data_IF_607648322412
#
_entry.id   IF_607648322412
#
_cell.length_a   1.000
_cell.length_b   1.000
_cell.length_c   1.000
_cell.angle_alpha   90.00
_cell.angle_beta   90.00
_cell.angle_gamma   90.00
#
_symmetry.space_group_name_H-M   'P 1'
#
loop_
_entity.id
_entity.type
_entity.pdbx_description
1 polymer ?
#
# COMPACT_ATOMS: atom_id res chain seq x y z
N UNK A 1 -51.58 -51.26 -26.81
CA UNK A 1 -51.74 -52.00 -25.32
C UNK A 1 -50.39 -51.99 -24.42
N UNK A 2 -51.19 -51.74 -23.13
CA UNK A 2 -50.62 -50.79 -22.04
C UNK A 2 -49.93 -52.00 -21.33
N UNK A 3 -48.91 -52.41 -21.02
CA UNK A 3 -48.38 -53.06 -19.47
C UNK A 3 -47.76 -51.66 -18.86
N UNK A 4 -47.64 -51.47 -18.08
CA UNK A 4 -47.16 -50.72 -16.69
C UNK A 4 -47.02 -52.07 -15.74
N UNK A 5 -45.88 -52.28 -14.68
CA UNK A 5 -44.93 -51.05 -13.84
C UNK A 5 -44.02 -51.52 -12.99
N UNK A 6 -43.16 -50.76 -12.03
CA UNK A 6 -42.61 -50.89 -11.19
C UNK A 6 -40.69 -51.30 -11.13
N UNK A 7 -39.99 -50.44 -10.72
CA UNK A 7 -40.29 -49.10 -9.70
C UNK A 7 -38.74 -48.77 -9.21
N UNK A 8 -38.82 -47.65 -8.47
CA UNK A 8 -37.28 -46.83 -7.64
C UNK A 8 -35.99 -46.67 -8.28
N UNK A 9 -36.09 -45.25 -7.66
CA UNK A 9 -35.00 -44.59 -6.86
C UNK A 9 -33.93 -44.04 -7.52
N UNK A 10 -34.19 -42.18 -7.58
CA UNK A 10 -33.40 -41.11 -7.37
C UNK A 10 -31.57 -41.99 -6.99
N UNK A 11 -30.93 -41.41 -7.86
CA UNK A 11 -29.42 -41.32 -7.25
C UNK A 11 -29.10 -40.60 -8.10
N UNK A 12 -28.99 -38.98 -7.36
CA UNK A 12 -27.93 -37.94 -7.59
C UNK A 12 -26.45 -37.85 -7.79
N UNK A 13 -25.63 -37.39 -8.38
CA UNK A 13 -24.29 -37.99 -8.70
C UNK A 13 -23.51 -36.76 -8.65
N UNK A 14 -23.48 -35.79 -7.47
CA UNK A 14 -22.44 -34.97 -7.14
C UNK A 14 -21.38 -35.76 -7.15
N UNK A 15 -20.21 -35.87 -7.86
CA UNK A 15 -18.97 -36.31 -7.37
C UNK A 15 -17.90 -34.94 -6.71
N UNK A 16 -18.00 -34.84 -5.93
CA UNK A 16 -17.17 -34.30 -5.01
C UNK A 16 -15.94 -34.93 -4.27
N UNK A 17 -14.96 -34.85 -5.21
CA UNK A 17 -13.75 -35.36 -4.58
C UNK A 17 -12.09 -34.73 -4.27
N UNK A 18 -11.81 -33.99 -3.14
CA UNK A 18 -10.66 -33.84 -3.36
C UNK A 18 -9.71 -35.02 -2.69
N UNK A 19 -8.32 -34.86 -3.68
CA UNK A 19 -7.66 -35.73 -3.15
C UNK A 19 -6.18 -35.59 -2.47
N UNK A 20 -6.14 -35.36 -1.82
CA UNK A 20 -4.65 -35.25 -1.11
C UNK A 20 -3.61 -36.68 -0.85
N UNK A 21 -2.40 -36.16 -2.16
CA UNK A 21 -1.31 -37.13 -1.32
C UNK A 21 -0.70 -36.58 -2.54
N UNK A 22 0.85 -36.65 -2.28
CA UNK A 22 2.30 -36.37 -2.75
C UNK A 22 3.69 -35.50 -2.76
N UNK A 23 4.05 -35.65 -1.73
CA UNK A 23 5.30 -34.57 -1.83
C UNK A 23 6.04 -35.25 -1.97
N UNK A 24 6.56 -34.97 -3.51
CA UNK A 24 7.66 -35.63 -4.10
C UNK A 24 8.85 -34.58 -3.62
N UNK A 25 9.49 -35.03 -2.47
CA UNK A 25 11.14 -34.80 -2.22
C UNK A 25 12.02 -35.01 -3.26
N UNK A 26 12.36 -34.80 -4.15
CA UNK A 26 13.66 -34.87 -5.01
C UNK A 26 14.80 -34.70 -4.60
N UNK A 27 15.38 -35.17 -3.70
CA UNK A 27 17.00 -35.02 -3.18
C UNK A 27 17.38 -35.69 -4.62
N UNK A 28 17.94 -34.63 -5.52
CA UNK A 28 19.09 -34.74 -6.48
C UNK A 28 20.37 -33.93 -5.61
N UNK A 29 20.69 -34.93 -5.46
CA UNK A 29 23.15 -34.78 -4.81
C UNK A 29 23.37 -34.88 -6.33
N UNK A 30 24.31 -33.89 -6.52
CA UNK A 30 24.83 -33.39 -7.43
C UNK A 30 26.62 -33.29 -7.00
N UNK A 31 27.72 -34.13 -7.22
CA UNK A 31 28.94 -34.05 -6.69
C UNK A 31 29.74 -33.29 -7.34
N UNK A 32 30.30 -32.58 -6.43
CA UNK A 32 31.71 -31.23 -6.75
C UNK A 32 32.84 -32.07 -7.36
N UNK A 33 32.99 -31.15 -7.88
CA UNK A 33 34.67 -31.05 -8.78
C UNK A 33 34.71 -30.89 -10.15
N UNK A 34 34.73 -29.69 -10.65
CA UNK A 34 36.11 -29.84 -11.69
C UNK A 34 36.31 -27.87 -12.09
N UNK A 35 37.28 -26.99 -11.50
CA UNK A 35 37.84 -26.17 -11.48
C UNK A 35 38.67 -26.36 -13.31
N UNK A 36 38.92 -24.91 -14.15
CA UNK A 36 39.64 -24.87 -14.83
C UNK A 36 40.07 -23.59 -14.50
N UNK A 37 41.27 -23.08 -14.40
CA UNK A 37 42.45 -21.79 -14.62
C UNK A 37 42.25 -20.68 -14.92
N UNK A 38 42.40 -20.07 -14.31
CA UNK A 38 43.11 -18.72 -14.23
C UNK A 38 43.48 -18.12 -15.71
N UNK A 39 42.92 -17.19 -16.57
CA UNK A 39 43.64 -16.51 -17.48
C UNK A 39 43.70 -15.17 -16.81
N UNK A 40 44.79 -14.58 -17.79
CA UNK A 40 45.39 -13.00 -16.91
C UNK A 40 44.67 -11.61 -17.47
N UNK A 41 44.56 -11.06 -16.48
CA UNK A 41 43.68 -9.58 -16.42
C UNK A 41 44.24 -8.70 -17.95
N UNK A 42 43.75 -8.58 -18.73
CA UNK A 42 43.35 -7.31 -20.00
C UNK A 42 43.41 -5.90 -19.35
N UNK A 43 44.39 -5.34 -19.17
CA UNK A 43 44.66 -3.91 -18.88
C UNK A 43 44.14 -2.56 -19.99
N UNK A 44 42.89 -2.59 -19.40
CA UNK A 44 42.02 -1.59 -20.55
C UNK A 44 42.85 -0.01 -19.84
N UNK A 45 43.40 0.49 -20.49
CA UNK A 45 44.27 1.44 -20.24
C UNK A 45 42.69 2.84 -20.19
N UNK A 46 42.75 3.31 -19.04
CA UNK A 46 42.18 4.03 -19.08
C UNK A 46 42.47 5.88 -19.63
N UNK A 47 42.03 6.18 -20.81
CA UNK A 47 42.08 7.23 -21.53
C UNK A 47 42.00 8.25 -20.61
N UNK A 48 42.04 8.92 -19.95
CA UNK A 48 41.84 10.26 -19.36
C UNK A 48 42.33 11.54 -20.22
N UNK A 49 41.44 11.74 -20.99
CA UNK A 49 41.90 12.98 -21.88
C UNK A 49 40.72 14.60 -21.35
N UNK A 50 41.75 15.07 -21.15
CA UNK A 50 41.19 16.29 -20.45
C UNK A 50 40.36 17.09 -20.70
N UNK A 51 39.18 17.79 -19.83
CA UNK A 51 38.30 18.64 -20.19
C UNK A 51 38.78 19.71 -19.96
N UNK A 52 38.76 20.47 -21.49
CA UNK A 52 38.86 22.01 -21.42
C UNK A 52 37.83 22.03 -22.42
N UNK A 53 36.24 22.87 -22.49
CA UNK A 53 35.66 24.09 -22.57
C UNK A 53 34.63 24.86 -22.18
N UNK A 54 34.83 25.73 -21.59
CA UNK A 54 33.80 26.66 -21.39
C UNK A 54 32.43 26.86 -20.55
N UNK A 55 32.45 27.47 -19.51
CA UNK A 55 31.06 27.89 -18.66
C UNK A 55 30.53 28.61 -19.53
N UNK A 56 29.05 28.20 -19.99
CA UNK A 56 28.22 29.77 -20.44
C UNK A 56 27.30 29.84 -18.78
N UNK A 57 27.96 31.11 -18.29
CA UNK A 57 27.14 31.66 -16.98
C UNK A 57 25.88 32.34 -17.56
N UNK A 58 24.70 31.90 -16.66
CA UNK A 58 23.81 32.35 -17.06
C UNK A 58 22.37 32.58 -18.26
N UNK A 59 21.36 32.29 -18.01
CA UNK A 59 20.04 32.97 -18.11
C UNK A 59 19.29 32.13 -17.08
N UNK A 60 18.62 32.73 -15.90
CA UNK A 60 17.63 32.09 -15.18
C UNK A 60 16.70 32.52 -15.92
N UNK A 61 15.56 31.06 -16.12
CA UNK A 61 14.74 31.34 -16.29
C UNK A 61 13.80 30.07 -15.62
N UNK A 62 13.48 30.59 -14.31
CA UNK A 62 12.38 30.22 -13.79
C UNK A 62 11.10 29.95 -14.00
N UNK A 63 10.37 28.77 -14.25
CA UNK A 63 9.32 28.69 -14.69
C UNK A 63 8.42 29.15 -13.36
N UNK A 64 8.29 30.12 -13.41
CA UNK A 64 6.53 30.85 -12.51
C UNK A 64 5.80 30.17 -13.39
N UNK A 65 4.78 28.68 -13.27
CA UNK A 65 3.84 29.28 -13.77
C UNK A 65 2.93 28.16 -12.85
N UNK A 66 2.51 29.56 -11.94
CA UNK A 66 1.44 28.75 -11.25
C UNK A 66 0.28 28.87 -11.61
N UNK A 67 -0.97 28.10 -11.62
CA UNK A 67 -2.52 27.35 -12.13
C UNK A 67 -2.70 27.65 -13.41
N UNK A 68 -3.57 26.43 -13.96
CA UNK A 68 -4.17 26.05 -14.94
C UNK A 68 -3.70 24.66 -15.61
N UNK A 69 -3.08 24.06 -14.67
CA UNK A 69 -3.24 22.39 -15.34
C UNK A 69 -4.03 21.40 -14.84
N UNK A 70 -4.79 22.06 -13.56
CA UNK A 70 -5.50 20.68 -12.99
C UNK A 70 -7.33 20.21 -13.60
N UNK A 71 -7.67 21.22 -14.36
CA UNK A 71 -8.92 20.48 -15.44
C UNK A 71 -8.38 19.12 -15.87
N UNK A 72 -7.39 18.60 -16.36
CA UNK A 72 -6.87 18.03 -18.08
C UNK A 72 -6.41 16.74 -16.65
N UNK A 73 -5.83 16.95 -15.87
CA UNK A 73 -5.25 15.60 -14.69
C UNK A 73 -6.25 15.02 -14.35
N UNK A 74 -7.29 15.51 -13.58
CA UNK A 74 -8.42 15.20 -12.87
C UNK A 74 -9.29 14.28 -13.54
N UNK A 75 -9.55 14.74 -15.00
CA UNK A 75 -10.27 14.30 -16.02
C UNK A 75 -9.59 12.90 -16.22
N UNK A 76 -8.49 12.96 -16.59
CA UNK A 76 -7.79 11.81 -17.25
C UNK A 76 -7.89 11.26 -16.14
N UNK A 77 -7.26 11.03 -14.58
CA UNK A 77 -7.60 10.22 -14.00
C UNK A 77 -9.50 9.42 -13.75
N UNK A 78 -10.23 10.23 -13.98
CA UNK A 78 -11.59 9.93 -13.77
C UNK A 78 -11.99 9.20 -14.58
N UNK A 79 -11.36 9.07 -15.86
CA UNK A 79 -11.37 8.30 -17.20
C UNK A 79 -10.87 7.15 -17.09
N UNK A 80 -9.22 7.12 -16.39
CA UNK A 80 -8.59 6.09 -15.90
C UNK A 80 -9.52 5.19 -14.72
N UNK A 81 -10.18 5.84 -14.07
CA UNK A 81 -10.94 4.88 -12.80
C UNK A 81 -12.08 3.98 -14.07
N UNK A 82 -12.83 5.00 -14.77
CA UNK A 82 -14.09 4.08 -15.80
C UNK A 82 -13.35 3.11 -16.39
N UNK A 83 -12.61 2.91 -16.77
CA UNK A 83 -11.46 1.39 -17.61
C UNK A 83 -11.50 0.69 -16.13
N UNK A 84 -11.49 0.69 -15.33
CA UNK A 84 -11.25 0.45 -14.16
C UNK A 84 -12.24 -1.06 -14.33
N UNK A 85 -11.41 -2.38 -13.78
CA UNK A 85 -12.71 -3.90 -14.00
C UNK A 85 -13.47 -3.02 -12.37
N UNK A 86 -14.92 -3.03 -12.58
CA UNK A 86 -16.17 -2.65 -11.74
C UNK A 86 -15.69 -3.54 -10.58
N UNK A 87 -14.94 -5.00 -10.11
CA UNK A 87 -15.38 -5.31 -8.86
C UNK A 87 -14.05 -5.05 -8.04
N UNK A 88 -12.51 -4.18 -8.84
CA UNK A 88 -12.11 -3.62 -8.21
C UNK A 88 -12.15 -2.59 -7.30
N UNK A 89 -13.00 -1.43 -8.46
CA UNK A 89 -13.23 -0.28 -7.92
C UNK A 89 -13.97 -0.48 -6.85
N UNK A 90 -15.15 -1.02 -7.00
CA UNK A 90 -16.05 -1.37 -5.52
C UNK A 90 -15.51 -1.42 -4.36
N UNK A 91 -14.81 -3.06 -4.59
CA UNK A 91 -13.72 -3.06 -3.68
C UNK A 91 -13.09 -2.17 -3.06
N UNK A 92 -12.44 -1.85 -3.71
CA UNK A 92 -11.57 -0.40 -3.04
C UNK A 92 -12.19 0.48 -2.97
N UNK A 93 -13.33 1.03 -3.23
CA UNK A 93 -13.72 1.97 -2.54
C UNK A 93 -15.16 1.82 -1.12
N UNK A 94 -15.38 0.83 -1.36
CA UNK A 94 -15.72 -0.07 0.07
C UNK A 94 -14.57 -0.17 1.03
N UNK A 95 -13.49 -0.55 0.96
CA UNK A 95 -12.12 -0.32 1.85
C UNK A 95 -12.02 1.07 2.30
N UNK A 96 -12.64 1.82 1.92
CA UNK A 96 -11.97 3.23 2.10
C UNK A 96 -13.19 3.49 3.31
N UNK A 97 -14.40 2.68 3.54
CA UNK A 97 -15.33 3.08 4.50
C UNK A 97 -14.71 3.18 5.57
N UNK A 98 -13.97 2.25 6.24
CA UNK A 98 -13.55 2.44 7.83
C UNK A 98 -12.50 3.40 8.49
N UNK A 99 -11.94 3.93 7.02
CA UNK A 99 -11.20 5.20 7.23
C UNK A 99 -12.09 6.21 7.14
N UNK A 100 -12.76 6.73 6.37
CA UNK A 100 -13.53 7.82 6.53
C UNK A 100 -14.58 7.79 7.73
N UNK A 101 -15.34 6.86 7.58
CA UNK A 101 -16.72 6.60 8.62
C UNK A 101 -15.50 7.52 10.16
N UNK A 102 -15.03 6.91 10.66
CA UNK A 102 -14.52 7.18 12.00
C UNK A 102 -14.32 8.89 12.28
N UNK A 103 -13.29 9.57 11.77
CA UNK A 103 -13.26 10.73 12.03
C UNK A 103 -14.42 11.64 11.22
N UNK A 104 -15.63 11.26 10.77
CA UNK A 104 -16.54 11.67 9.82
C UNK A 104 -17.30 11.77 11.65
N UNK A 105 -17.65 10.73 12.34
CA UNK A 105 -18.62 10.32 13.09
C UNK A 105 -18.40 11.22 14.68
N UNK A 106 -16.95 10.75 15.03
CA UNK A 106 -16.19 11.92 15.91
C UNK A 106 -16.74 13.42 15.76
N UNK A 107 -16.03 14.04 13.96
CA UNK A 107 -16.88 15.36 14.36
C UNK A 107 -17.99 15.57 14.13
N UNK A 108 -18.84 14.80 13.97
CA UNK A 108 -20.33 15.06 13.80
C UNK A 108 -20.92 14.76 15.76
N UNK A 109 -20.16 13.98 16.14
CA UNK A 109 -20.34 13.86 17.61
C UNK A 109 -19.55 14.63 18.19
N UNK A 110 -18.87 15.88 18.19
CA UNK A 110 -18.05 16.53 18.48
C UNK A 110 -17.21 15.52 19.88
N UNK A 111 -16.74 14.49 20.32
CA UNK A 111 -16.58 13.99 20.82
C UNK A 111 -15.34 12.90 20.47
N UNK A 112 -14.29 12.44 20.80
CA UNK A 112 -13.11 11.71 20.88
C UNK A 112 -13.71 10.04 21.23
N UNK A 113 -13.50 9.58 20.50
CA UNK A 113 -13.52 8.15 20.74
C UNK A 113 -12.93 7.05 20.41
N UNK A 114 -11.21 6.98 21.83
CA UNK A 114 -10.14 6.16 21.61
C UNK A 114 -10.59 4.82 20.97
N UNK A 115 -11.77 3.87 21.14
CA UNK A 115 -11.91 2.68 20.72
C UNK A 115 -12.07 2.77 19.40
N UNK A 116 -12.77 4.06 18.59
CA UNK A 116 -12.71 3.80 17.20
C UNK A 116 -11.34 4.90 16.67
N UNK A 117 -10.62 4.98 16.91
CA UNK A 117 -9.51 5.86 16.42
C UNK A 117 -8.85 4.56 16.63
N UNK A 118 -8.83 3.76 17.37
CA UNK A 118 -8.15 1.98 17.37
C UNK A 118 -8.36 1.38 16.29
N UNK A 119 -9.94 1.41 16.13
CA UNK A 119 -10.46 0.30 15.13
C UNK A 119 -9.76 0.98 13.96
N UNK A 120 -9.93 1.99 13.66
CA UNK A 120 -9.57 3.11 12.56
C UNK A 120 -7.90 2.33 12.06
N UNK A 121 -6.98 2.29 12.86
CA UNK A 121 -5.64 2.67 12.99
C UNK A 121 -5.22 0.70 13.11
N UNK A 122 -6.04 0.13 13.46
CA UNK A 122 -6.07 -1.40 13.50
C UNK A 122 -6.24 -1.63 11.87
N UNK A 123 -7.53 -1.55 11.44
CA UNK A 123 -7.99 -1.45 10.57
C UNK A 123 -6.32 -0.96 9.17
N UNK A 124 -6.34 0.41 9.45
CA UNK A 124 -4.97 0.63 8.45
C UNK A 124 -3.80 -0.26 8.29
N UNK A 125 -3.18 -0.63 9.89
CA UNK A 125 -2.53 -1.82 9.69
C UNK A 125 -2.57 -3.11 9.17
N UNK A 126 -3.29 -3.61 9.05
CA UNK A 126 -4.29 -4.82 7.89
C UNK A 126 -4.16 -4.22 6.42
N UNK A 127 -4.56 -3.13 6.33
CA UNK A 127 -4.93 -2.51 5.16
C UNK A 127 -3.05 -2.52 4.23
N UNK A 128 -2.28 -1.74 5.20
CA UNK A 128 -1.03 -2.01 4.69
C UNK A 128 -0.27 -3.35 4.79
N UNK A 129 -0.45 -3.76 5.18
CA UNK A 129 -0.04 -5.63 5.21
C UNK A 129 -0.67 -6.09 4.00
N UNK A 130 -1.77 -6.00 3.99
CA UNK A 130 -2.39 -6.23 2.14
C UNK A 130 -1.98 -5.52 1.54
N UNK A 131 -1.42 -4.39 1.57
CA UNK A 131 -0.83 -3.92 0.56
C UNK A 131 0.31 -4.52 0.06
N UNK A 132 1.34 -4.65 1.34
CA UNK A 132 2.47 -5.26 1.03
C UNK A 132 2.16 -6.66 0.55
N UNK A 133 1.60 -7.66 0.92
CA UNK A 133 1.21 -8.50 0.41
C UNK A 133 1.21 -9.05 -1.10
N UNK A 134 0.03 -7.89 -1.57
CA UNK A 134 0.07 -7.99 -3.12
C UNK A 134 1.17 -8.31 -4.00
N UNK A 135 2.20 -7.56 -3.46
CA UNK A 135 4.04 -7.75 -4.23
C UNK A 135 4.11 -9.32 -4.53
N UNK A 136 3.98 -9.71 -3.79
CA UNK A 136 3.92 -11.42 -3.94
C UNK A 136 2.98 -12.09 -4.91
N UNK A 137 1.74 -11.55 -5.12
CA UNK A 137 0.60 -12.22 -6.12
C UNK A 137 0.95 -11.09 -7.31
N UNK A 138 1.63 -9.77 -7.75
CA UNK A 138 2.41 -9.81 -8.73
C UNK A 138 3.48 -10.28 -9.37
N UNK A 139 4.60 -10.68 -8.31
CA UNK A 139 5.64 -10.77 -8.72
C UNK A 139 6.18 -12.61 -8.81
N UNK A 140 4.85 -12.78 -8.55
CA UNK A 140 4.91 -14.88 -8.45
C UNK A 140 4.42 -15.44 -9.57
N UNK A 141 3.44 -14.95 -10.86
CA UNK A 141 3.37 -15.89 -11.89
C UNK A 141 4.48 -15.90 -13.05
N UNK A 142 4.69 -16.88 -13.84
CA UNK A 142 5.96 -16.98 -14.45
C UNK A 142 6.09 -15.85 -15.80
N UNK A 143 4.96 -15.55 -16.05
CA UNK A 143 4.69 -14.40 -17.21
C UNK A 143 4.54 -12.96 -16.51
N UNK A 144 5.04 -13.13 -15.35
CA UNK A 144 4.96 -11.73 -14.47
C UNK A 144 6.15 -10.56 -14.62
N UNK A 145 5.96 -9.31 -15.53
CA UNK A 145 6.59 -8.22 -15.47
C UNK A 145 7.89 -7.85 -14.15
N UNK A 146 7.31 -8.42 -12.76
CA UNK A 146 8.21 -8.51 -12.11
C UNK A 146 8.42 -9.73 -11.48
N UNK A 147 10.11 -9.79 -11.37
CA UNK A 147 10.18 -11.14 -10.65
C UNK A 147 10.10 -11.49 -9.75
N UNK A 148 10.43 -12.29 -8.58
CA UNK A 148 10.61 -12.95 -7.92
C UNK A 148 11.43 -12.83 -7.06
N UNK A 149 12.22 -11.82 -7.31
CA UNK A 149 13.70 -11.44 -6.69
C UNK A 149 13.85 -10.69 -5.03
N UNK A 150 14.98 -10.58 -4.26
CA UNK A 150 15.37 -10.16 -3.40
C UNK A 150 14.81 -8.77 -3.23
N UNK A 151 14.77 -7.75 -3.90
CA UNK A 151 13.96 -6.38 -4.12
C UNK A 151 12.64 -6.45 -4.32
N UNK A 152 11.95 -7.53 -5.00
CA UNK A 152 10.68 -7.49 -4.88
C UNK A 152 9.91 -8.23 -3.55
N UNK A 153 10.52 -9.02 -2.82
CA UNK A 153 9.73 -9.83 -2.34
C UNK A 153 10.18 -9.34 -0.84
N UNK A 154 11.46 -9.03 -0.57
CA UNK A 154 11.70 -8.04 0.54
C UNK A 154 11.32 -6.79 0.61
N UNK A 155 11.09 -6.05 -0.35
CA UNK A 155 10.46 -4.22 -0.46
C UNK A 155 8.79 -4.29 -0.13
N UNK A 156 8.01 -6.09 -0.12
CA UNK A 156 6.98 -6.04 0.08
C UNK A 156 6.82 -6.20 1.78
N UNK A 157 7.96 -6.62 2.35
CA UNK A 157 7.94 -7.00 3.88
C UNK A 157 7.79 -5.72 4.71
N UNK A 158 8.71 -4.97 4.16
CA UNK A 158 8.49 -3.62 4.74
C UNK A 158 7.25 -3.06 4.92
N UNK A 159 6.03 -2.88 3.93
CA UNK A 159 4.87 -2.72 4.86
C UNK A 159 4.26 -3.34 5.58
N UNK A 160 4.04 -5.01 6.23
CA UNK A 160 3.61 -5.35 6.99
C UNK A 160 4.55 -4.94 8.85
N UNK A 161 5.82 -4.99 8.11
CA UNK A 161 6.87 -4.38 9.41
C UNK A 161 6.52 -3.46 10.24
N UNK A 162 5.99 -2.12 9.23
CA UNK A 162 5.58 -1.02 9.71
C UNK A 162 4.34 -1.13 10.25
N UNK A 163 3.32 -2.19 9.45
CA UNK A 163 2.35 -1.55 10.29
C UNK A 163 2.18 -2.71 11.38
N UNK A 164 2.61 -3.43 11.68
CA UNK A 164 2.90 -4.18 12.85
C UNK A 164 3.48 -3.08 13.92
N UNK A 165 4.33 -2.55 13.68
CA UNK A 165 5.31 -1.38 14.65
C UNK A 165 3.91 -0.17 14.91
N UNK A 166 3.19 0.26 13.91
CA UNK A 166 1.98 1.63 14.33
C UNK A 166 1.35 0.74 15.58
N UNK A 167 0.89 -0.81 15.61
CA UNK A 167 0.04 -0.94 16.63
C UNK A 167 1.04 -1.25 18.03
N UNK A 168 2.21 -1.16 18.14
CA UNK A 168 2.77 -1.09 19.07
C UNK A 168 3.18 0.35 19.95
N UNK A 169 2.71 0.91 18.69
CA UNK A 169 2.83 2.70 19.62
C UNK A 169 1.73 2.70 20.56
N UNK A 170 1.63 3.45 21.54
CA UNK A 170 0.52 3.70 22.54
C UNK A 170 -0.16 4.91 21.95
N UNK A 171 0.39 5.36 21.37
CA UNK A 171 -0.16 6.99 21.29
C UNK A 171 -1.16 6.70 19.62
N UNK A 172 -2.05 7.03 19.63
CA UNK A 172 -2.84 7.01 18.30
C UNK A 172 -2.07 8.21 17.12
N UNK A 173 -1.66 9.09 17.87
CA UNK A 173 -1.22 10.28 16.37
C UNK A 173 -0.13 9.10 16.37
N UNK A 174 1.01 8.86 17.42
CA UNK A 174 2.37 8.12 16.86
C UNK A 174 1.66 6.81 15.80
N UNK A 175 0.67 6.26 15.91
CA UNK A 175 0.45 5.05 15.44
C UNK A 175 -0.19 6.01 13.32
N UNK A 176 -1.23 6.55 13.65
CA UNK A 176 -1.37 7.15 12.59
C UNK A 176 -0.12 7.57 11.58
N UNK A 177 0.47 8.34 12.50
CA UNK A 177 1.95 8.97 11.63
C UNK A 177 2.32 8.09 11.28
N UNK A 178 3.26 6.60 11.99
CA UNK A 178 3.33 5.51 11.51
C UNK A 178 2.86 5.40 10.21
N UNK A 179 1.66 4.86 10.41
CA UNK A 179 0.69 4.69 8.91
C UNK A 179 0.77 5.17 7.92
N UNK A 180 0.59 6.48 8.21
CA UNK A 180 1.35 7.50 6.80
C UNK A 180 1.98 7.79 6.14
N UNK A 181 2.97 7.48 7.07
CA UNK A 181 4.65 7.16 6.49
C UNK A 181 4.61 6.04 5.62
N UNK A 182 4.16 4.73 6.48
CA UNK A 182 3.75 3.09 5.35
C UNK A 182 2.60 3.39 4.37
N UNK A 183 2.04 3.98 4.35
CA UNK A 183 1.43 4.25 3.46
C UNK A 183 1.73 5.00 1.92
N UNK A 184 3.07 5.96 2.21
CA UNK A 184 3.50 6.55 1.19
C UNK A 184 4.64 5.78 0.88
N UNK A 185 5.49 4.77 1.50
CA UNK A 185 6.47 4.30 0.94
C UNK A 185 5.54 3.43 0.12
N UNK A 186 4.66 2.43 0.66
CA UNK A 186 3.82 0.98 -0.25
C UNK A 186 3.28 2.30 -1.58
N UNK A 187 2.74 3.57 -1.35
CA UNK A 187 2.24 3.88 -2.71
C UNK A 187 3.41 4.21 -3.49
N UNK A 188 4.76 5.23 -3.19
CA UNK A 188 5.94 5.13 -3.53
C UNK A 188 6.54 3.87 -4.31
N UNK A 189 6.34 2.87 -4.11
CA UNK A 189 6.99 1.29 -4.50
C UNK A 189 5.71 0.93 -6.01
N UNK A 190 4.60 1.07 -5.54
CA UNK A 190 3.43 0.56 -6.30
C UNK A 190 3.75 1.31 -7.65
N UNK A 191 4.06 3.20 -7.85
CA UNK A 191 4.06 3.97 -8.73
C UNK A 191 5.76 3.91 -9.26
N UNK A 192 6.61 4.15 -8.51
CA UNK A 192 7.79 3.93 -9.17
C UNK A 192 8.80 2.80 -9.42
N UNK A 193 8.69 1.88 -8.54
CA UNK A 193 9.07 0.52 -8.90
C UNK A 193 8.25 -0.60 -9.66
N UNK A 194 6.90 -0.08 -9.87
CA UNK A 194 6.57 -1.14 -10.98
C UNK A 194 5.38 -0.87 -11.54
N UNK A 195 6.44 0.20 -13.16
CA UNK A 195 5.82 0.92 -14.09
C UNK A 195 5.03 0.31 -15.04
N UNK A 196 4.96 -1.55 -14.61
CA UNK A 196 4.18 -2.16 -15.68
C UNK A 196 2.61 -2.42 -14.81
N UNK A 197 2.61 -2.00 -13.91
CA UNK A 197 0.90 -1.31 -13.07
C UNK A 197 0.25 -0.84 -14.41
N UNK A 198 -1.28 -1.26 -14.64
CA UNK A 198 -2.00 -0.42 -15.52
C UNK A 198 -2.24 0.93 -14.95
N UNK A 199 -2.27 1.68 -15.62
CA UNK A 199 -2.95 2.70 -15.33
C UNK A 199 -3.96 3.08 -14.32
N UNK A 200 -5.37 2.19 -14.48
CA UNK A 200 -6.60 2.92 -13.50
C UNK A 200 -5.67 1.86 -12.10
N UNK A 201 -5.12 1.12 -12.06
CA UNK A 201 -4.57 0.73 -10.64
C UNK A 201 -3.93 1.78 -10.34
N UNK A 202 -3.11 2.35 -10.39
CA UNK A 202 -2.00 3.14 -10.04
C UNK A 202 -2.78 5.05 -9.70
N UNK A 203 -3.38 5.44 -10.17
CA UNK A 203 -4.56 6.24 -9.85
C UNK A 203 -5.49 5.50 -8.60
N UNK A 204 -5.94 4.29 -8.75
CA UNK A 204 -6.66 3.83 -7.98
C UNK A 204 -5.94 4.20 -6.26
N UNK A 205 -4.89 3.06 -6.01
CA UNK A 205 -3.76 3.58 -5.57
C UNK A 205 -3.44 5.08 -4.75
N UNK A 206 -3.29 5.87 -5.70
CA UNK A 206 -3.42 7.32 -5.39
C UNK A 206 -4.17 7.57 -4.59
N UNK A 207 -5.53 7.87 -5.36
CA UNK A 207 -6.78 8.27 -4.36
C UNK A 207 -6.99 7.35 -3.42
N UNK A 208 -7.13 6.40 -3.24
CA UNK A 208 -7.02 5.32 -2.33
C UNK A 208 -6.07 6.01 -1.00
N UNK A 209 -5.03 5.98 -0.83
CA UNK A 209 -3.83 6.11 0.03
C UNK A 209 -4.11 7.97 0.55
N UNK A 210 -4.45 8.89 -0.11
CA UNK A 210 -4.87 10.34 -0.22
C UNK A 210 -6.11 10.36 0.65
N UNK A 211 -7.33 9.74 -0.01
CA UNK A 211 -8.57 9.29 1.36
C UNK A 211 -7.99 8.61 2.44
N UNK A 212 -7.42 7.70 2.60
CA UNK A 212 -6.48 7.04 4.04
C UNK A 212 -5.84 7.57 4.72
N UNK A 213 -4.86 8.88 4.59
CA UNK A 213 -4.18 9.69 5.03
C UNK A 213 -4.58 10.76 5.36
N UNK A 214 -5.00 11.62 4.73
CA UNK A 214 -6.07 12.61 5.11
C UNK A 214 -7.45 11.98 5.98
N UNK A 215 -7.80 10.63 6.24
CA UNK A 215 -9.01 10.56 7.37
C UNK A 215 -7.99 10.04 8.79
N UNK A 216 -6.84 9.39 8.81
CA UNK A 216 -5.76 9.28 9.44
C UNK A 216 -5.46 10.44 10.05
N UNK A 217 -4.82 11.35 9.69
CA UNK A 217 -4.60 12.75 9.53
C UNK A 217 -5.88 13.61 10.32
N UNK A 218 -6.97 13.45 10.11
CA UNK A 218 -8.16 14.04 10.84
C UNK A 218 -8.55 13.41 12.31
N UNK A 219 -8.15 12.01 12.22
CA UNK A 219 -8.17 11.51 13.80
C UNK A 219 -7.24 11.97 14.54
N UNK A 220 -6.32 12.42 13.78
CA UNK A 220 -5.29 12.72 15.08
C UNK A 220 -5.73 14.37 15.15
N UNK A 221 -5.60 14.88 14.53
CA UNK A 221 -6.28 16.49 14.99
C UNK A 221 -7.46 16.38 15.98
N UNK A 222 -8.38 15.70 15.66
CA UNK A 222 -9.77 15.56 16.46
C UNK A 222 -9.03 14.97 18.06
N UNK A 223 -8.10 14.26 18.14
CA UNK A 223 -7.08 13.86 19.51
C UNK A 223 -6.93 14.87 20.19
N UNK A 224 -6.23 15.55 19.02
CA UNK A 224 -5.86 17.13 19.94
C UNK A 224 -6.27 18.37 20.42
N UNK A 225 -7.48 18.26 19.53
CA UNK A 225 -8.52 19.15 19.88
C UNK A 225 -9.11 18.78 21.00
N UNK A 226 -9.32 17.67 21.40
CA UNK A 226 -10.15 16.65 22.63
C UNK A 226 -9.31 17.07 23.80
N UNK A 227 -7.61 17.08 23.50
CA UNK A 227 -6.72 16.88 24.78
C UNK A 227 -6.87 18.49 24.72
N UNK A 228 -6.83 19.42 24.30
CA UNK A 228 -7.39 20.79 24.14
C UNK A 228 -8.04 21.59 25.39
N UNK A 229 -9.20 21.09 25.19
CA UNK A 229 -10.45 21.31 25.72
C UNK A 229 -10.28 21.39 27.21
N UNK A 230 -10.04 19.86 28.30
CA UNK A 230 -9.56 20.51 29.13
C UNK A 230 -8.48 20.69 30.04
N UNK A 231 -7.72 21.05 29.05
CA UNK A 231 -6.57 22.03 29.35
C UNK A 231 -7.00 23.42 29.77
N UNK A 232 -8.02 24.02 28.71
CA UNK A 232 -8.08 25.44 28.97
C UNK A 232 -9.08 25.84 29.86
N UNK A 233 -10.12 24.63 29.78
CA UNK A 233 -10.61 25.05 31.30
C UNK A 233 -10.17 25.15 32.76
N UNK A 234 -9.09 24.36 33.08
CA UNK A 234 -8.18 23.90 34.05
C UNK A 234 -7.57 25.23 34.21
N UNK A 235 -6.90 26.34 33.19
CA UNK A 235 -6.36 27.68 33.40
C UNK A 235 -7.53 28.45 33.32
N UNK A 236 -8.48 28.26 32.96
CA UNK A 236 -9.33 29.47 33.52
C UNK A 236 -10.06 29.55 34.32
N UNK A 237 -9.98 28.46 35.39
CA UNK A 237 -10.03 27.93 36.90
C UNK A 237 -8.91 28.46 37.76
N UNK A 238 -7.73 28.39 37.52
CA UNK A 238 -6.78 29.14 38.77
C UNK A 238 -6.95 30.64 38.64
N UNK A 239 -7.22 30.93 40.14
CA UNK A 239 -7.39 32.78 40.03
C UNK A 239 -5.88 32.82 40.33
N UNK A 240 -5.54 34.05 39.38
CA UNK A 240 -4.40 34.41 39.38
C UNK A 240 -4.03 35.13 41.20
N UNK A 241 -3.10 34.92 41.45
CA UNK A 241 -2.64 34.78 42.89
C UNK A 241 -1.86 36.24 42.42
N UNK A 242 -2.55 37.50 42.56
CA UNK A 242 -1.56 38.44 43.01
C UNK A 242 -0.13 38.41 44.23
N UNK A 243 1.05 38.71 43.55
CA UNK A 243 1.92 39.02 44.33
C UNK A 243 1.96 39.50 45.55
#
# INVERSE_FOLDING_TARGET
ETKYPVVLLLHGKNKTTWSPLGLWLQRGVCPLSRSPSLNPASVYTTKLQAFHTSLPFFKKKTPKDSETKRPGILERSMKSLEESPKPALYLSLAGLIPFASVPLLMAIQGTYYPELAFAQVTYGAVTVSFIGGMRWGFALPENSPAKPDWLNLANSTVSPLLAWQALLLKDITDSAIMLVIALGIALHYDVSLLPTYPRWFKVLRVVGTVVMVLSLLSTAMLKTIAEMQPRQVQMDLEPANPP
#
